data_IF_511505222591
#
_entry.id   IF_511505222591
#
_cell.length_a   1.000
_cell.length_b   1.000
_cell.length_c   1.000
_cell.angle_alpha   90.00
_cell.angle_beta   90.00
_cell.angle_gamma   90.00
#
_symmetry.space_group_name_H-M   'P 1'
#
loop_
_entity.id
_entity.type
_entity.pdbx_description
1 polymer ?
#
# COMPACT_ATOMS: atom_id res chain seq x y z
N UNK A 1 -19.35 -15.93 3.20
CA UNK A 1 -18.78 -15.62 1.98
C UNK A 1 -17.41 -14.08 2.76
N UNK A 2 -16.18 -14.05 2.19
CA UNK A 2 -16.24 -12.68 2.91
C UNK A 2 -15.73 -11.97 1.18
N UNK A 3 -16.30 -10.80 1.57
CA UNK A 3 -16.10 -10.36 0.26
C UNK A 3 -14.69 -8.56 0.48
N UNK A 4 -14.19 -9.20 1.32
CA UNK A 4 -12.65 -8.38 1.03
C UNK A 4 -12.37 -7.53 0.36
N UNK A 5 -12.59 -8.37 -1.06
CA UNK A 5 -12.09 -7.52 -2.39
C UNK A 5 -13.27 -6.48 -3.03
N UNK A 6 -13.86 -6.34 -2.09
CA UNK A 6 -15.12 -5.05 -2.27
C UNK A 6 -14.06 -3.32 -1.96
N UNK A 7 -12.78 -3.39 -0.90
CA UNK A 7 -12.39 -2.03 -1.22
C UNK A 7 -10.96 -2.34 -1.47
N UNK A 8 -11.50 -0.84 -2.24
CA UNK A 8 -10.15 -0.40 -3.34
C UNK A 8 -8.98 -0.03 -2.53
N UNK A 9 -9.25 0.73 -1.46
CA UNK A 9 -7.97 0.93 -1.08
C UNK A 9 -7.70 0.40 0.57
N UNK A 10 -6.34 0.53 1.18
CA UNK A 10 -5.86 0.65 2.11
C UNK A 10 -7.13 0.78 2.98
N UNK A 11 -6.87 2.03 3.22
CA UNK A 11 -7.90 2.75 4.16
C UNK A 11 -9.28 2.37 4.61
N UNK A 12 -9.90 2.03 3.44
CA UNK A 12 -11.52 1.55 3.37
C UNK A 12 -11.38 0.19 4.03
N UNK A 13 -10.11 -0.96 3.27
CA UNK A 13 -9.95 -2.47 3.53
C UNK A 13 -9.90 -2.46 5.53
N UNK A 14 -9.29 -1.79 5.69
CA UNK A 14 -8.59 -1.49 7.22
C UNK A 14 -9.85 -0.68 8.00
N UNK A 15 -10.31 0.06 7.54
CA UNK A 15 -11.21 1.29 7.71
C UNK A 15 -12.64 -0.05 8.25
N UNK A 16 -12.87 -0.96 7.23
CA UNK A 16 -13.65 -1.76 7.65
C UNK A 16 -13.87 -2.30 8.94
N UNK A 17 -12.82 -3.31 9.06
CA UNK A 17 -12.55 -3.08 10.89
C UNK A 17 -12.76 -4.44 10.95
N UNK A 18 -12.83 -5.55 9.84
CA UNK A 18 -13.19 -6.86 9.11
C UNK A 18 -12.05 -7.60 9.38
N UNK A 19 -11.78 -8.59 10.58
CA UNK A 19 -10.58 -9.30 11.11
C UNK A 19 -10.35 -10.53 10.32
N UNK A 20 -10.69 -10.72 9.27
CA UNK A 20 -10.04 -11.69 8.12
C UNK A 20 -9.53 -10.90 7.08
N UNK A 21 -9.60 -9.03 6.67
CA UNK A 21 -9.49 -8.39 5.88
C UNK A 21 -7.70 -7.63 6.43
N UNK A 22 -7.07 -7.74 5.08
CA UNK A 22 -6.12 -6.83 5.37
C UNK A 22 -5.42 -6.49 4.34
N UNK A 23 -4.44 -5.83 3.69
CA UNK A 23 -4.18 -4.95 2.98
C UNK A 23 -2.56 -6.00 2.46
N UNK A 24 -2.97 -6.16 0.79
CA UNK A 24 -1.58 -6.83 -0.07
C UNK A 24 -0.79 -5.77 0.00
N UNK A 25 0.05 -5.27 -0.02
CA UNK A 25 0.43 -3.97 -0.25
C UNK A 25 0.96 -4.06 -1.39
N UNK A 26 2.02 -5.01 -1.99
CA UNK A 26 2.22 -5.18 -3.37
C UNK A 26 1.48 -5.59 -4.37
N UNK A 27 0.54 -6.07 -3.92
CA UNK A 27 -0.67 -6.22 -4.75
C UNK A 27 -1.77 -5.00 -5.44
N UNK A 28 -1.86 -4.05 -4.50
CA UNK A 28 -2.86 -3.06 -3.72
C UNK A 28 -4.28 -3.57 -3.81
N UNK A 29 -4.51 -4.69 -2.88
CA UNK A 29 -5.74 -5.76 -3.04
C UNK A 29 -5.99 -5.99 -1.62
N UNK A 30 -7.42 -5.74 -1.11
CA UNK A 30 -8.20 -5.88 0.30
C UNK A 30 -8.10 -7.59 0.11
N UNK A 31 -7.51 -8.50 1.31
CA UNK A 31 -7.46 -10.05 1.10
C UNK A 31 -7.35 -10.41 2.66
N UNK A 32 -7.49 -12.29 2.37
CA UNK A 32 -6.85 -12.66 3.54
C UNK A 32 -5.27 -12.55 3.93
N UNK A 33 -4.86 -12.60 4.59
CA UNK A 33 -3.71 -12.95 4.83
C UNK A 33 -2.90 -14.12 4.06
N UNK A 34 -3.90 -15.56 3.94
CA UNK A 34 -3.50 -17.04 3.28
C UNK A 34 -3.90 -16.58 1.79
N UNK A 35 -4.22 -15.60 1.14
CA UNK A 35 -4.59 -15.17 -0.07
C UNK A 35 -3.41 -14.32 -0.49
N UNK A 36 -2.87 -13.79 0.30
CA UNK A 36 -1.75 -12.46 -0.37
C UNK A 36 -0.69 -13.64 -0.30
N UNK A 37 0.10 -13.46 -1.25
CA UNK A 37 1.30 -13.79 -1.53
C UNK A 37 2.95 -13.20 -0.71
N UNK A 38 3.31 -14.47 0.35
CA UNK A 38 4.51 -13.51 1.13
C UNK A 38 4.01 -13.03 2.30
N UNK A 39 2.64 -13.06 2.35
CA UNK A 39 2.25 -12.10 3.62
C UNK A 39 3.14 -11.95 4.95
N UNK A 40 3.78 -13.30 4.98
CA UNK A 40 4.62 -13.31 6.14
C UNK A 40 5.99 -12.31 6.25
N UNK A 41 6.13 -11.45 5.25
CA UNK A 41 7.51 -11.16 4.94
C UNK A 41 7.27 -9.76 5.59
N UNK A 42 8.30 -9.09 6.06
CA UNK A 42 7.88 -7.82 6.94
C UNK A 42 7.47 -6.78 5.63
N UNK A 43 6.59 -5.45 6.03
CA UNK A 43 5.61 -5.28 5.58
C UNK A 43 4.37 -5.25 4.06
N UNK A 44 4.59 -6.92 3.64
CA UNK A 44 3.99 -7.33 2.23
C UNK A 44 2.52 -7.47 3.09
N UNK A 45 2.35 -7.28 4.20
CA UNK A 45 0.74 -7.63 4.72
C UNK A 45 0.45 -6.58 6.16
N UNK A 46 -0.43 -5.55 5.27
CA UNK A 46 -0.81 -4.85 6.43
C UNK A 46 -2.35 -4.84 7.32
N UNK A 47 -2.19 -4.89 8.53
CA UNK A 47 -3.56 -5.92 9.29
C UNK A 47 -3.99 -3.84 9.93
N UNK A 48 -3.11 -2.97 9.83
CA UNK A 48 -3.30 -1.84 10.81
C UNK A 48 -3.04 -0.93 9.91
N UNK A 49 -4.10 0.09 10.11
CA UNK A 49 -4.39 1.50 9.22
C UNK A 49 -3.02 2.27 9.39
N UNK A 50 -2.75 2.27 10.25
CA UNK A 50 -1.08 2.78 10.60
C UNK A 50 0.02 2.51 9.78
N UNK A 51 -0.22 1.02 8.77
CA UNK A 51 0.63 0.23 8.36
C UNK A 51 0.50 0.44 6.93
N UNK A 52 -0.77 1.38 6.46
CA UNK A 52 -0.58 1.73 5.32
C UNK A 52 0.08 2.57 4.67
N UNK A 53 0.53 2.51 3.56
CA UNK A 53 1.70 3.06 2.39
C UNK A 53 1.59 4.71 2.64
N UNK A 54 2.41 4.93 2.65
CA UNK A 54 2.72 6.79 2.77
C UNK A 54 3.75 7.02 2.08
N UNK A 55 3.78 8.04 0.35
CA UNK A 55 4.40 8.20 -0.35
C UNK A 55 4.19 9.76 -0.24
N UNK A 56 5.58 9.88 -0.29
CA UNK A 56 6.28 11.80 -0.83
C UNK A 56 6.98 11.98 -1.97
N UNK A 57 6.32 13.12 -2.17
CA UNK A 57 7.20 13.37 -3.72
C UNK A 57 8.07 14.63 -3.33
N UNK A 58 9.39 14.77 -4.11
CA UNK A 58 10.18 16.13 -3.76
C UNK A 58 11.11 16.37 -5.06
N UNK A 59 10.47 17.50 -5.87
CA UNK A 59 9.77 18.30 -5.28
C UNK A 59 7.85 18.14 -5.89
N UNK A 60 7.26 18.48 -5.00
CA UNK A 60 5.50 18.34 -5.00
C UNK A 60 5.23 19.39 -6.16
N UNK A 61 5.46 20.24 -7.02
CA UNK A 61 4.93 21.12 -8.21
C UNK A 61 6.39 21.08 -8.82
N UNK A 62 5.85 20.68 -9.80
CA UNK A 62 6.85 20.99 -11.50
C UNK A 62 6.36 21.94 -12.66
N UNK A 63 6.71 22.62 -12.55
CA UNK A 63 6.68 23.87 -14.23
C UNK A 63 6.14 22.99 -14.92
N UNK A 64 4.87 23.05 -15.80
CA UNK A 64 4.77 22.52 -17.29
C UNK A 64 5.50 22.21 -18.35
N UNK A 65 6.66 23.59 -18.33
CA UNK A 65 7.60 24.10 -19.36
C UNK A 65 8.96 23.10 -18.54
N UNK A 66 9.30 22.91 -17.44
CA UNK A 66 10.70 22.32 -17.35
C UNK A 66 10.13 20.94 -17.79
N UNK A 67 11.25 19.70 -18.12
CA UNK A 67 11.66 17.98 -18.73
C UNK A 67 12.83 17.89 -17.96
N UNK A 68 12.42 16.46 -17.64
CA UNK A 68 14.14 15.95 -16.74
C UNK A 68 13.80 16.44 -15.53
N UNK A 69 13.12 16.57 -15.03
CA UNK A 69 13.25 17.31 -13.17
C UNK A 69 13.58 16.00 -12.42
N UNK A 70 14.63 15.88 -11.71
CA UNK A 70 14.68 14.39 -10.97
C UNK A 70 14.03 14.70 -9.46
N UNK A 71 13.02 13.74 -9.62
CA UNK A 71 11.92 13.39 -8.35
C UNK A 71 12.95 13.02 -7.05
N UNK A 72 12.60 13.39 -6.13
CA UNK A 72 12.50 12.07 -5.27
C UNK A 72 11.57 11.36 -4.13
N UNK A 73 11.49 10.01 -4.23
CA UNK A 73 10.34 9.89 -3.84
C UNK A 73 10.41 8.91 -2.20
N UNK A 74 9.74 9.22 -0.85
CA UNK A 74 10.16 8.61 0.40
C UNK A 74 8.61 7.65 0.34
N UNK A 75 9.06 6.52 0.54
CA UNK A 75 7.54 5.78 0.58
C UNK A 75 8.09 5.15 2.13
N UNK A 76 6.78 4.97 2.92
CA UNK A 76 7.01 4.45 3.93
C UNK A 76 5.92 3.38 4.15
N UNK A 77 5.80 2.07 5.24
CA UNK A 77 5.63 1.01 5.22
C UNK A 77 5.20 0.18 3.97
N UNK A 78 6.05 0.12 3.35
CA UNK A 78 6.79 -0.62 2.04
C UNK A 78 7.66 -1.92 2.05
N UNK A 79 6.90 -2.50 1.85
CA UNK A 79 8.27 -4.13 2.03
C UNK A 79 9.76 -3.83 0.78
N UNK A 80 10.61 -4.50 0.83
CA UNK A 80 12.03 -4.48 0.56
C UNK A 80 11.41 -4.40 -1.14
N UNK A 81 11.83 -3.25 -1.61
CA UNK A 81 11.40 -3.50 -3.59
C UNK A 81 13.01 -3.77 -3.98
N UNK A 82 14.04 -4.12 -3.72
CA UNK A 82 15.11 -4.47 -4.61
C UNK A 82 15.06 -5.57 -5.10
N UNK A 83 14.45 -6.85 -4.93
CA UNK A 83 14.18 -7.95 -5.31
C UNK A 83 14.02 -8.50 -6.74
#
# INVERSE_FOLDING_TARGET
>A
VESCVQYTSCELCLGSRDPHCGWCVLHSICSRQDACERADEPQRFASDLLQCVQLTVQPRNVSVTMSQVPLVLQARNVPDLSA
#
